data_IF_061132938824
#
_entry.id   IF_061132938824
#
_cell.length_a   1.000
_cell.length_b   1.000
_cell.length_c   1.000
_cell.angle_alpha   90.00
_cell.angle_beta   90.00
_cell.angle_gamma   90.00
#
_symmetry.space_group_name_H-M   'P 1'
#
loop_
_entity.id
_entity.type
_entity.pdbx_description
1 polymer ?
#
# COMPACT_ATOMS: atom_id res chain seq x y z
N UNK A 1 67.76 -82.27 -160.10
CA UNK A 1 68.37 -82.33 -158.28
C UNK A 1 66.79 -82.05 -157.82
N UNK A 2 66.79 -83.31 -157.19
CA UNK A 2 65.26 -83.97 -156.43
C UNK A 2 65.28 -82.95 -155.07
N UNK A 3 64.20 -82.45 -154.99
CA UNK A 3 64.19 -81.52 -153.36
C UNK A 3 62.87 -82.38 -152.86
N UNK A 4 62.98 -82.80 -151.74
CA UNK A 4 62.37 -83.72 -151.01
C UNK A 4 61.27 -82.79 -150.07
N UNK A 5 59.86 -83.30 -150.40
CA UNK A 5 58.99 -82.49 -149.88
C UNK A 5 57.98 -83.49 -148.80
N UNK A 6 58.61 -84.66 -148.74
CA UNK A 6 57.90 -85.34 -147.72
C UNK A 6 58.01 -84.57 -145.64
N UNK A 7 56.56 -84.81 -145.45
CA UNK A 7 55.90 -84.61 -144.62
C UNK A 7 57.22 -85.02 -143.17
N UNK A 8 57.74 -84.74 -142.59
CA UNK A 8 58.75 -85.36 -141.54
C UNK A 8 57.90 -84.41 -140.17
N UNK A 9 57.36 -85.36 -139.09
CA UNK A 9 56.25 -85.24 -138.04
C UNK A 9 57.25 -85.79 -137.58
N UNK A 10 57.93 -85.22 -136.30
CA UNK A 10 58.93 -85.42 -135.11
C UNK A 10 57.82 -85.46 -133.64
N UNK A 11 57.93 -86.65 -133.11
CA UNK A 11 57.25 -86.49 -132.05
C UNK A 11 58.44 -85.67 -130.99
N UNK A 12 57.80 -84.69 -130.33
CA UNK A 12 58.78 -83.69 -129.47
C UNK A 12 58.04 -85.13 -128.03
N UNK A 13 58.99 -85.56 -127.26
CA UNK A 13 58.05 -86.38 -126.45
C UNK A 13 59.14 -85.88 -124.95
N UNK A 14 59.47 -84.40 -124.98
CA UNK A 14 59.98 -83.75 -123.76
C UNK A 14 58.70 -82.96 -123.01
N UNK A 15 58.95 -83.06 -121.89
CA UNK A 15 58.00 -82.76 -120.56
C UNK A 15 58.61 -81.37 -119.89
N UNK A 16 57.85 -80.33 -120.74
CA UNK A 16 58.02 -78.43 -120.36
C UNK A 16 58.64 -78.36 -118.69
N UNK A 17 59.44 -77.88 -118.23
CA UNK A 17 60.02 -77.64 -116.43
C UNK A 17 58.76 -77.10 -116.15
N UNK A 18 57.89 -77.99 -115.07
CA UNK A 18 57.01 -77.17 -114.37
C UNK A 18 57.93 -76.51 -113.28
N UNK A 19 57.39 -75.36 -112.92
CA UNK A 19 58.31 -74.80 -111.67
C UNK A 19 56.96 -73.98 -110.60
N UNK A 20 57.24 -75.33 -109.80
CA UNK A 20 56.23 -74.60 -109.01
C UNK A 20 56.62 -73.25 -107.74
N UNK A 21 55.24 -72.75 -107.90
CA UNK A 21 54.95 -70.87 -107.00
C UNK A 21 54.49 -71.50 -105.65
N UNK A 22 55.39 -71.29 -104.91
CA UNK A 22 54.50 -70.97 -103.54
C UNK A 22 53.59 -69.37 -103.33
N UNK A 23 52.46 -69.77 -102.40
CA UNK A 23 52.15 -68.09 -102.55
C UNK A 23 51.93 -68.50 -100.53
N UNK A 24 52.95 -67.24 -100.09
CA UNK A 24 52.49 -67.46 -98.77
C UNK A 24 51.21 -66.20 -98.50
N UNK A 25 50.09 -67.12 -98.23
CA UNK A 25 49.15 -66.19 -97.66
C UNK A 25 49.07 -66.19 -95.82
N UNK A 26 49.52 -64.73 -95.14
CA UNK A 26 49.51 -64.40 -94.06
C UNK A 26 48.14 -64.56 -93.38
N UNK A 27 47.88 -65.16 -92.04
CA UNK A 27 46.43 -65.26 -91.93
C UNK A 27 46.01 -63.37 -91.55
N UNK A 28 44.75 -63.77 -91.68
CA UNK A 28 44.25 -62.28 -91.61
C UNK A 28 43.95 -61.88 -89.73
N UNK A 29 44.60 -61.18 -89.62
CA UNK A 29 44.50 -61.10 -88.12
C UNK A 29 43.39 -59.75 -88.11
N UNK A 30 42.41 -59.96 -86.87
CA UNK A 30 41.38 -59.34 -86.49
C UNK A 30 41.54 -57.98 -86.29
N UNK A 31 41.79 -56.69 -86.71
CA UNK A 31 41.78 -55.32 -86.23
C UNK A 31 41.12 -54.97 -84.84
N UNK A 32 42.31 -54.16 -84.18
CA UNK A 32 41.83 -54.02 -82.70
C UNK A 32 40.43 -52.86 -82.95
N UNK A 33 39.95 -53.36 -81.87
CA UNK A 33 38.01 -52.78 -82.19
C UNK A 33 38.61 -51.17 -81.92
N UNK A 34 38.15 -50.23 -82.92
CA UNK A 34 38.10 -48.81 -82.87
C UNK A 34 37.77 -48.12 -81.81
N UNK A 35 39.02 -46.85 -81.43
CA UNK A 35 38.76 -46.73 -80.02
C UNK A 35 37.15 -45.50 -79.91
N UNK A 36 36.36 -45.97 -78.77
CA UNK A 36 35.17 -44.79 -78.35
C UNK A 36 35.58 -43.36 -78.82
N UNK A 37 34.70 -42.73 -79.93
CA UNK A 37 34.40 -41.43 -79.94
C UNK A 37 34.07 -40.69 -78.98
N UNK A 38 35.16 -39.98 -78.29
CA UNK A 38 34.13 -38.52 -76.89
C UNK A 38 34.10 -37.70 -77.63
N UNK A 39 32.68 -36.98 -77.60
CA UNK A 39 33.04 -35.47 -78.29
C UNK A 39 33.58 -34.68 -77.09
N UNK A 40 34.81 -33.65 -77.85
CA UNK A 40 35.32 -32.82 -77.19
C UNK A 40 33.72 -31.43 -76.75
N UNK A 41 34.22 -31.39 -75.19
CA UNK A 41 33.11 -30.07 -75.03
C UNK A 41 33.11 -29.08 -76.17
N UNK A 42 31.80 -28.73 -76.61
CA UNK A 42 31.72 -27.47 -77.37
C UNK A 42 30.50 -26.80 -76.78
N UNK A 43 31.09 -25.43 -76.42
CA UNK A 43 30.51 -24.40 -76.15
C UNK A 43 31.35 -23.41 -75.03
N UNK A 44 30.93 -22.10 -74.60
CA UNK A 44 31.37 -21.17 -74.20
C UNK A 44 30.65 -21.30 -72.81
N UNK A 45 31.67 -21.53 -71.59
CA UNK A 45 31.37 -21.61 -70.68
C UNK A 45 31.30 -20.45 -69.96
N UNK A 46 30.07 -20.23 -69.15
CA UNK A 46 29.71 -18.53 -68.53
C UNK A 46 29.29 -18.86 -67.27
N UNK A 47 29.67 -17.96 -66.26
CA UNK A 47 29.20 -17.83 -65.22
C UNK A 47 28.30 -16.61 -64.49
N UNK A 48 27.32 -16.80 -63.62
CA UNK A 48 26.53 -15.51 -63.26
C UNK A 48 26.58 -15.77 -61.80
N UNK A 49 26.66 -14.56 -61.54
CA UNK A 49 27.19 -14.04 -60.25
C UNK A 49 26.42 -13.14 -59.39
N UNK A 50 26.09 -12.70 -58.46
CA UNK A 50 25.11 -11.79 -57.42
C UNK A 50 25.62 -11.43 -56.51
N UNK A 51 26.47 -10.24 -56.61
CA UNK A 51 26.88 -9.40 -55.54
C UNK A 51 26.01 -9.39 -54.22
N UNK A 52 26.99 -8.80 -53.57
CA UNK A 52 25.89 -8.52 -51.85
C UNK A 52 25.41 -6.81 -52.30
N UNK A 53 24.15 -6.58 -51.92
CA UNK A 53 23.73 -5.46 -52.66
C UNK A 53 22.85 -5.33 -54.00
N UNK A 54 23.41 -6.58 -54.80
CA UNK A 54 23.06 -6.03 -56.08
C UNK A 54 21.02 -5.99 -56.02
N UNK A 55 20.29 -7.12 -55.39
CA UNK A 55 18.63 -7.19 -54.95
C UNK A 55 18.29 -6.52 -54.09
N UNK A 56 19.10 -5.39 -53.21
CA UNK A 56 18.44 -4.92 -51.97
C UNK A 56 17.05 -3.78 -52.74
N UNK A 57 16.17 -4.00 -52.25
CA UNK A 57 15.12 -2.82 -52.78
C UNK A 57 14.73 -2.54 -50.93
N UNK A 58 14.77 -1.14 -51.28
CA UNK A 58 14.87 -0.29 -49.69
C UNK A 58 13.87 -0.69 -48.98
N UNK A 59 12.40 -0.27 -50.35
CA UNK A 59 11.22 -0.03 -49.95
C UNK A 59 10.75 -1.06 -49.29
N UNK A 60 11.01 -2.04 -49.86
CA UNK A 60 10.26 -3.47 -49.68
C UNK A 60 11.32 -3.67 -47.73
N UNK A 61 12.65 -3.70 -48.11
CA UNK A 61 13.10 -4.21 -46.62
C UNK A 61 13.41 -3.00 -45.44
N UNK A 62 12.42 -1.75 -45.70
CA UNK A 62 12.33 -0.75 -44.52
C UNK A 62 11.45 -1.27 -44.33
N UNK A 63 9.87 -1.94 -44.95
CA UNK A 63 8.43 -2.02 -44.52
C UNK A 63 8.36 -2.65 -43.14
N UNK A 64 9.30 -3.71 -42.74
CA UNK A 64 8.85 -4.15 -41.15
C UNK A 64 9.59 -3.46 -40.21
N UNK A 65 10.03 -2.54 -40.89
CA UNK A 65 10.91 -1.75 -39.72
C UNK A 65 10.48 -0.73 -39.11
N UNK A 66 10.04 -0.16 -40.21
CA UNK A 66 8.75 1.46 -39.92
C UNK A 66 7.61 1.03 -39.28
N UNK A 67 7.00 -0.98 -39.55
CA UNK A 67 5.45 -1.15 -38.82
C UNK A 67 6.19 -1.34 -37.13
N UNK A 68 7.20 -1.71 -36.92
CA UNK A 68 7.56 -2.23 -35.34
C UNK A 68 7.66 -0.70 -35.27
N UNK A 69 8.49 0.07 -35.61
CA UNK A 69 8.40 1.45 -35.20
C UNK A 69 7.19 2.59 -34.84
N UNK A 70 6.74 2.13 -35.83
CA UNK A 70 5.46 2.50 -35.51
C UNK A 70 4.62 2.19 -34.62
N UNK A 71 4.33 1.47 -34.89
CA UNK A 71 3.37 0.20 -33.93
C UNK A 71 3.55 0.27 -32.37
N UNK A 72 5.29 0.13 -32.11
CA UNK A 72 5.26 0.46 -30.99
C UNK A 72 5.02 2.19 -30.36
N UNK A 73 6.16 2.92 -30.86
CA UNK A 73 5.33 4.00 -30.31
C UNK A 73 4.00 4.83 -30.14
N UNK A 74 3.25 4.21 -30.76
CA UNK A 74 1.63 4.18 -30.77
C UNK A 74 1.15 3.31 -28.76
N UNK A 75 1.35 2.16 -29.59
CA UNK A 75 1.42 1.41 -28.05
C UNK A 75 1.72 2.09 -26.85
N UNK A 76 3.38 2.51 -26.91
CA UNK A 76 3.61 3.07 -25.88
C UNK A 76 3.26 4.25 -25.12
N UNK A 77 2.98 5.09 -26.29
CA UNK A 77 2.24 6.55 -25.97
C UNK A 77 0.96 6.34 -25.26
N UNK A 78 0.13 5.38 -26.02
CA UNK A 78 -1.21 5.19 -25.50
C UNK A 78 -1.28 4.50 -24.29
N UNK A 79 -0.32 3.98 -23.53
CA UNK A 79 -0.07 3.28 -22.39
C UNK A 79 0.36 4.46 -20.94
N UNK A 80 1.43 5.14 -21.74
CA UNK A 80 1.46 6.58 -20.82
C UNK A 80 0.09 7.29 -20.51
N UNK A 81 -0.52 7.46 -22.11
CA UNK A 81 -2.00 8.99 -21.49
C UNK A 81 -2.50 8.16 -20.79
N UNK A 82 -2.51 6.95 -20.67
CA UNK A 82 -3.88 6.03 -19.82
C UNK A 82 -3.07 5.60 -18.22
N UNK A 83 -2.26 5.63 -17.96
CA UNK A 83 -1.70 5.60 -17.16
C UNK A 83 -1.73 7.08 -16.36
N UNK A 84 -1.16 8.32 -16.95
CA UNK A 84 -1.41 9.23 -16.28
C UNK A 84 -2.31 9.74 -16.43
N UNK A 85 -4.02 9.17 -16.66
CA UNK A 85 -5.31 9.56 -16.50
C UNK A 85 -5.48 9.24 -15.02
N UNK A 86 -5.24 7.95 -15.34
CA UNK A 86 -5.93 6.89 -14.05
C UNK A 86 -4.95 7.62 -12.84
N UNK A 87 -3.74 7.98 -12.83
CA UNK A 87 -3.06 8.13 -11.76
C UNK A 87 -3.48 9.83 -11.72
N UNK A 88 -4.01 10.65 -12.25
CA UNK A 88 -4.79 12.13 -12.44
C UNK A 88 -6.58 11.55 -11.58
N UNK A 89 -6.59 10.47 -11.83
CA UNK A 89 -8.23 10.28 -11.34
C UNK A 89 -8.05 9.87 -10.02
N UNK A 90 -6.96 8.96 -9.62
CA UNK A 90 -6.55 8.49 -8.14
C UNK A 90 -6.71 9.48 -7.24
N UNK A 91 -5.58 10.70 -7.68
CA UNK A 91 -4.72 11.73 -6.81
C UNK A 91 -6.16 13.07 -6.61
N UNK A 92 -7.29 13.20 -7.51
CA UNK A 92 -8.24 13.90 -7.47
C UNK A 92 -9.42 13.04 -6.10
N UNK A 93 -9.53 11.50 -6.27
CA UNK A 93 -10.02 11.08 -5.15
C UNK A 93 -9.58 11.23 -4.00
N UNK A 94 -7.96 10.99 -3.96
CA UNK A 94 -7.74 10.79 -2.48
C UNK A 94 -7.76 12.47 -1.49
N UNK A 95 -7.20 13.23 -2.61
CA UNK A 95 -7.79 14.51 -2.44
C UNK A 95 -9.13 15.29 -1.66
N UNK A 96 -10.28 14.61 -2.48
CA UNK A 96 -11.62 14.78 -2.03
C UNK A 96 -11.84 13.87 -0.89
N UNK A 97 -11.39 12.91 -0.40
CA UNK A 97 -11.54 11.76 0.64
C UNK A 97 -10.90 12.73 1.59
N UNK A 98 -9.63 12.99 1.81
CA UNK A 98 -8.62 13.71 2.87
C UNK A 98 -9.55 14.87 3.58
N UNK A 99 -10.45 15.85 2.14
CA UNK A 99 -11.14 16.95 2.27
C UNK A 99 -11.74 16.91 3.36
N UNK A 100 -12.64 15.54 2.64
CA UNK A 100 -13.90 15.17 3.96
C UNK A 100 -13.69 14.99 5.35
N UNK A 101 -12.59 13.89 4.81
CA UNK A 101 -11.99 13.15 6.26
C UNK A 101 -11.47 14.52 7.17
N UNK A 102 -10.94 15.62 6.93
CA UNK A 102 -10.09 16.94 7.19
C UNK A 102 -11.43 17.53 7.97
N UNK A 103 -12.38 17.89 7.04
CA UNK A 103 -13.60 18.69 7.80
C UNK A 103 -14.52 17.59 9.06
N UNK A 104 -14.53 16.32 8.44
CA UNK A 104 -15.04 15.57 9.53
C UNK A 104 -14.22 15.34 11.23
N UNK A 105 -12.80 14.94 11.38
CA UNK A 105 -12.19 15.18 12.01
C UNK A 105 -12.09 16.92 13.17
N UNK A 106 -12.23 17.80 12.12
CA UNK A 106 -12.37 19.38 12.51
C UNK A 106 -13.81 19.14 13.55
N UNK A 107 -15.02 19.05 12.79
CA UNK A 107 -16.02 18.43 13.21
C UNK A 107 -16.19 18.04 14.96
N UNK A 108 -15.73 16.52 14.73
CA UNK A 108 -15.69 15.71 15.73
C UNK A 108 -15.20 16.47 16.92
N UNK A 109 -13.44 17.41 17.07
CA UNK A 109 -12.49 18.00 17.46
C UNK A 109 -13.78 18.98 18.34
N UNK A 110 -14.37 19.28 17.47
CA UNK A 110 -15.34 20.49 18.16
C UNK A 110 -16.33 20.10 18.63
N UNK A 111 -16.52 19.61 18.83
CA UNK A 111 -18.01 18.59 19.61
C UNK A 111 -17.28 17.91 20.57
N UNK A 112 -16.87 17.39 20.79
CA UNK A 112 -15.60 16.36 21.67
C UNK A 112 -15.11 18.00 22.91
N UNK A 113 -14.61 19.02 22.39
CA UNK A 113 -14.45 20.18 23.24
C UNK A 113 -15.61 21.01 23.96
N UNK A 114 -16.73 21.16 23.19
CA UNK A 114 -17.94 21.02 23.49
C UNK A 114 -18.59 20.32 24.76
N UNK A 115 -18.18 18.89 24.56
CA UNK A 115 -18.92 18.26 25.78
C UNK A 115 -17.84 18.22 26.97
N UNK A 116 -16.20 18.44 26.46
CA UNK A 116 -15.89 18.47 27.91
C UNK A 116 -15.92 19.63 28.71
N UNK A 117 -15.93 20.84 27.61
CA UNK A 117 -15.98 21.96 28.61
C UNK A 117 -17.15 21.98 29.67
N UNK A 118 -18.55 21.21 29.12
CA UNK A 118 -20.40 21.01 29.20
C UNK A 118 -20.16 19.94 30.73
N UNK A 119 -18.87 18.42 30.59
CA UNK A 119 -18.89 17.89 31.67
C UNK A 119 -17.70 18.73 32.83
N UNK A 120 -16.79 19.61 32.65
CA UNK A 120 -16.39 20.11 33.72
C UNK A 120 -17.32 21.50 34.46
N UNK A 121 -18.03 21.49 33.75
CA UNK A 121 -19.18 22.80 33.97
C UNK A 121 -19.99 22.13 35.17
N UNK A 122 -20.53 21.23 34.44
CA UNK A 122 -21.29 20.17 35.44
C UNK A 122 -20.85 19.46 36.55
N UNK A 123 -19.71 18.97 36.56
CA UNK A 123 -19.06 18.60 37.85
C UNK A 123 -18.41 19.92 38.57
N UNK A 124 -17.90 20.97 38.21
CA UNK A 124 -17.90 22.37 39.02
C UNK A 124 -18.95 22.98 39.61
N UNK A 125 -20.29 22.33 39.12
CA UNK A 125 -21.43 22.62 39.52
C UNK A 125 -22.05 21.93 40.84
N UNK A 126 -21.94 20.50 40.50
CA UNK A 126 -22.25 19.32 41.70
C UNK A 126 -21.29 19.73 42.71
N UNK A 127 -19.59 20.35 42.58
CA UNK A 127 -19.01 20.04 44.10
C UNK A 127 -19.05 21.92 44.74
N UNK A 128 -19.70 22.79 44.20
CA UNK A 128 -20.48 23.85 44.43
C UNK A 128 -21.43 23.53 45.49
N UNK A 129 -22.23 22.58 44.77
CA UNK A 129 -23.27 22.46 45.55
C UNK A 129 -23.30 20.93 46.96
N UNK A 130 -22.26 20.22 46.52
CA UNK A 130 -21.99 19.77 47.60
C UNK A 130 -21.42 20.18 48.81
N UNK A 131 -20.22 21.48 48.04
CA UNK A 131 -20.02 22.52 49.18
C UNK A 131 -20.99 23.03 49.94
N UNK A 132 -22.31 23.43 49.16
CA UNK A 132 -23.53 24.30 49.99
C UNK A 132 -24.00 23.59 50.65
N UNK A 133 -24.02 22.62 50.32
CA UNK A 133 -25.24 21.44 51.32
C UNK A 133 -24.46 20.96 52.74
N UNK A 134 -22.92 21.30 52.55
CA UNK A 134 -22.03 20.59 53.82
C UNK A 134 -22.13 22.15 54.95
N UNK A 135 -21.70 23.05 54.35
CA UNK A 135 -22.13 24.38 54.62
C UNK A 135 -23.02 24.41 55.52
N UNK A 136 -24.56 24.77 55.06
CA UNK A 136 -25.64 24.62 55.49
C UNK A 136 -26.29 23.62 56.42
N UNK A 137 -25.32 22.53 56.60
CA UNK A 137 -26.20 21.63 57.68
C UNK A 137 -25.10 21.69 58.65
N UNK A 138 -23.69 22.57 58.69
CA UNK A 138 -22.94 23.10 60.32
C UNK A 138 -24.18 24.25 60.37
N UNK A 139 -24.52 25.29 59.28
CA UNK A 139 -24.80 26.62 59.88
C UNK A 139 -26.30 26.05 60.39
N UNK A 140 -26.84 25.46 59.99
CA UNK A 140 -28.34 24.73 60.64
C UNK A 140 -27.85 24.12 62.39
N UNK A 141 -26.86 22.94 62.30
CA UNK A 141 -26.09 23.09 63.91
C UNK A 141 -26.15 24.23 64.23
N UNK A 142 -25.40 24.70 64.38
CA UNK A 142 -25.16 25.74 64.81
C UNK A 142 -26.05 27.17 65.48
N UNK A 143 -26.65 27.02 64.63
CA UNK A 143 -28.24 27.75 64.97
C UNK A 143 -29.00 27.72 66.02
N UNK A 144 -29.52 26.26 65.91
CA UNK A 144 -30.07 25.09 66.38
C UNK A 144 -29.27 25.17 67.83
N UNK A 145 -27.84 25.16 67.93
CA UNK A 145 -27.13 24.69 69.55
C UNK A 145 -27.16 26.12 69.70
N UNK A 146 -27.07 27.57 69.06
CA UNK A 146 -27.07 29.03 69.64
C UNK A 146 -28.82 29.01 70.29
N UNK A 147 -29.84 29.00 69.75
CA UNK A 147 -31.02 28.60 69.62
C UNK A 147 -31.26 28.07 71.40
N UNK A 148 -30.83 26.71 71.32
CA UNK A 148 -31.04 25.93 72.46
C UNK A 148 -30.39 26.27 73.71
N UNK A 149 -29.23 26.92 73.58
CA UNK A 149 -28.24 27.15 74.73
C UNK A 149 -29.28 28.99 75.23
N UNK A 150 -29.41 29.52 74.46
CA UNK A 150 -30.37 30.94 74.94
C UNK A 150 -31.22 31.07 75.35
N UNK A 151 -32.24 29.73 75.49
CA UNK A 151 -33.34 29.10 75.96
C UNK A 151 -33.02 28.24 76.92
N UNK A 152 -31.76 27.20 77.46
CA UNK A 152 -31.69 26.49 78.30
C UNK A 152 -30.88 27.91 79.25
N UNK A 153 -29.88 28.46 78.92
CA UNK A 153 -29.45 29.54 80.06
C UNK A 153 -30.50 30.78 80.54
N UNK A 154 -31.87 31.18 79.91
CA UNK A 154 -32.89 31.39 80.28
C UNK A 154 -33.60 30.95 80.98
N UNK A 155 -34.11 29.55 81.15
CA UNK A 155 -34.50 28.86 81.89
C UNK A 155 -33.24 28.55 83.33
N UNK A 156 -32.34 28.47 83.04
CA UNK A 156 -31.55 28.20 83.77
C UNK A 156 -31.34 29.04 85.26
N UNK A 157 -31.30 30.27 84.18
CA UNK A 157 -30.77 31.41 85.19
C UNK A 157 -32.32 31.91 85.91
N UNK A 158 -33.13 31.54 85.72
CA UNK A 158 -34.98 31.93 86.50
C UNK A 158 -35.12 30.55 87.18
N UNK A 159 -34.37 29.25 87.16
CA UNK A 159 -34.72 28.42 88.00
C UNK A 159 -33.91 28.46 89.36
N UNK A 160 -32.73 29.14 88.60
CA UNK A 160 -31.61 29.59 90.05
C UNK A 160 -32.14 30.45 91.02
N UNK A 161 -32.51 31.92 89.83
CA UNK A 161 -32.51 32.89 91.06
C UNK A 161 -34.23 32.56 91.69
N UNK A 162 -35.18 31.68 90.96
CA UNK A 162 -36.21 31.28 91.76
C UNK A 162 -35.72 30.33 93.15
N UNK A 163 -34.71 29.50 93.23
CA UNK A 163 -34.51 28.91 94.41
C UNK A 163 -33.63 29.48 95.19
N UNK A 164 -32.83 30.45 94.66
CA UNK A 164 -32.20 31.36 95.52
C UNK A 164 -32.86 32.29 96.48
N UNK A 165 -34.12 32.58 95.91
CA UNK A 165 -35.00 33.25 96.32
C UNK A 165 -35.94 32.27 97.61
N UNK A 166 -36.39 31.12 97.31
CA UNK A 166 -36.89 30.12 98.19
C UNK A 166 -35.65 29.46 99.24
N UNK A 167 -34.80 29.72 99.02
CA UNK A 167 -33.88 29.97 99.96
C UNK A 167 -33.93 30.41 100.81
N UNK A 168 -33.96 31.52 100.67
CA UNK A 168 -33.97 32.81 101.62
C UNK A 168 -32.89 33.47 101.54
N UNK A 169 -32.04 33.13 100.52
CA UNK A 169 -30.25 34.04 99.90
C UNK A 169 -30.62 35.53 99.59
N UNK A 170 -31.85 35.51 98.35
CA UNK A 170 -32.11 37.00 98.77
C UNK A 170 -33.36 37.29 99.68
N UNK A 171 -32.58 38.55 101.05
CA UNK A 171 -33.42 38.63 102.13
C UNK A 171 -33.74 40.17 101.32
N UNK A 172 -35.09 40.96 102.07
CA UNK A 172 -35.88 42.22 101.62
C UNK A 172 -34.42 43.09 102.78
N UNK A 173 -34.07 44.06 102.04
CA UNK A 173 -32.86 44.81 102.89
C UNK A 173 -34.19 45.73 103.71
N UNK A 174 -35.17 45.87 103.94
CA UNK A 174 -35.88 46.80 104.80
C UNK A 174 -36.00 45.44 105.58
N UNK A 175 -36.74 44.33 105.62
CA UNK A 175 -36.78 43.74 106.55
C UNK A 175 -35.72 43.65 107.66
N UNK A 176 -34.54 42.98 107.18
CA UNK A 176 -33.55 42.71 107.68
C UNK A 176 -32.56 44.22 108.32
N UNK A 177 -32.71 45.45 107.98
CA UNK A 177 -32.73 46.25 108.31
C UNK A 177 -33.45 46.70 109.50
N UNK A 178 -34.84 46.18 109.88
CA UNK A 178 -35.73 46.19 110.46
C UNK A 178 -35.45 45.09 111.81
N UNK A 179 -35.17 43.53 111.30
CA UNK A 179 -34.51 42.82 112.51
C UNK A 179 -32.81 42.96 113.41
N UNK A 180 -32.14 43.55 112.18
CA UNK A 180 -30.93 43.90 112.70
C UNK A 180 -30.72 45.28 113.32
N UNK A 181 -31.48 46.54 113.28
CA UNK A 181 -31.41 47.89 113.66
C UNK A 181 -32.73 47.75 115.12
N UNK A 182 -34.02 47.61 114.09
CA UNK A 182 -35.18 48.58 114.83
C UNK A 182 -35.59 47.36 115.99
N UNK A 183 -35.30 46.00 115.52
CA UNK A 183 -36.16 45.41 116.59
C UNK A 183 -35.08 45.23 118.24
N UNK A 184 -33.67 45.70 118.23
CA UNK A 184 -32.54 45.79 119.14
C UNK A 184 -33.36 46.95 119.82
N UNK A 185 -33.31 48.15 119.19
CA UNK A 185 -34.11 49.41 119.95
C UNK A 185 -35.33 49.29 120.36
N UNK A 186 -36.15 48.50 119.86
CA UNK A 186 -37.62 48.41 120.18
C UNK A 186 -37.61 47.43 121.26
N UNK A 187 -36.62 46.59 121.55
CA UNK A 187 -37.04 45.62 123.06
C UNK A 187 -36.22 46.40 124.15
N UNK A 188 -34.93 46.92 123.67
CA UNK A 188 -34.01 47.96 124.61
C UNK A 188 -35.03 49.07 125.35
N UNK A 189 -35.80 49.56 124.75
CA UNK A 189 -36.96 50.20 125.04
C UNK A 189 -38.00 50.06 125.89
N UNK A 190 -37.93 48.54 126.10
CA UNK A 190 -39.79 47.71 126.85
C UNK A 190 -38.83 47.02 127.62
N UNK A 191 -37.54 47.19 127.74
CA UNK A 191 -37.19 46.62 129.02
C UNK A 191 -36.56 47.50 130.00
N UNK A 192 -37.15 49.00 129.17
CA UNK A 192 -36.58 50.03 130.18
C UNK A 192 -37.82 50.83 131.13
N UNK A 193 -38.83 50.00 131.55
CA UNK A 193 -40.15 50.42 131.98
C UNK A 193 -40.27 49.53 133.42
#
# INVERSE_FOLDING_TARGET
MDVQTEMFLEEIADRPAEVDADTQTDPFMDRPPTPLFIPKKTGIDRETQIFEGELFDFDFEVEPILQVIVGKTLEQSLMEVLEEEELKNMRAHQEEFDQIRAAELAEAQRMEAAEVRRAEEKQRRVEQERERVANERTVSKKVAARGFAHRYVGDVVSEVFGNMEETGFFYDPLVKEIEDSFMPWLLGGVTSR
#
